data_IF_036128264173
#
_entry.id   IF_036128264173
#
_cell.length_a   1.000
_cell.length_b   1.000
_cell.length_c   1.000
_cell.angle_alpha   90.00
_cell.angle_beta   90.00
_cell.angle_gamma   90.00
#
_symmetry.space_group_name_H-M   'P 1'
#
loop_
_entity.id
_entity.type
_entity.pdbx_description
1 polymer ?
#
# COMPACT_ATOMS: atom_id res chain seq x y z
N UNK A 1 -3.37 -5.86 -9.05
CA UNK A 1 -4.21 -5.85 -8.58
C UNK A 1 -3.67 -5.42 -7.36
N UNK A 2 -4.60 -4.57 -6.75
CA UNK A 2 -3.90 -3.25 -5.98
C UNK A 2 -4.35 -3.87 -3.92
N UNK A 3 -3.30 -3.98 -3.48
CA UNK A 3 -3.12 -4.19 -2.12
C UNK A 3 -3.13 -3.16 -1.35
N UNK A 4 -4.47 -2.79 -0.40
CA UNK A 4 -4.35 -1.53 0.47
C UNK A 4 -4.42 -1.50 1.49
N UNK A 5 -3.02 -1.41 2.20
CA UNK A 5 -2.65 -1.73 3.54
C UNK A 5 -2.64 -0.49 4.73
N UNK A 6 -3.96 -0.43 5.64
CA UNK A 6 -4.27 0.59 6.17
C UNK A 6 -3.54 0.70 7.27
N UNK A 7 -2.91 1.41 8.35
CA UNK A 7 -2.34 1.17 9.73
C UNK A 7 -3.45 1.60 10.77
N UNK A 8 -4.77 1.08 10.51
CA UNK A 8 -5.59 1.25 11.69
C UNK A 8 -5.45 0.09 12.42
N UNK A 9 -5.35 -0.13 13.63
CA UNK A 9 -5.51 -1.97 13.86
C UNK A 9 -6.05 -2.72 13.54
N UNK A 10 -5.10 -3.71 13.06
CA UNK A 10 -5.01 -5.16 12.46
C UNK A 10 -6.30 -4.92 10.97
N UNK A 11 -6.46 -4.06 10.61
CA UNK A 11 -7.37 -3.55 9.59
C UNK A 11 -6.35 -4.14 7.82
N UNK A 12 -7.10 -5.45 8.05
CA UNK A 12 -6.94 -6.39 6.60
C UNK A 12 -7.58 -5.29 5.63
N UNK A 13 -6.08 -5.28 4.59
CA UNK A 13 -6.17 -5.45 3.21
C UNK A 13 -7.11 -6.98 2.66
N UNK A 14 -8.20 -6.93 2.22
CA UNK A 14 -8.39 -8.26 1.48
C UNK A 14 -7.54 -8.78 0.43
N UNK A 15 -6.29 -8.76 0.76
CA UNK A 15 -5.54 -9.67 -0.62
C UNK A 15 -6.38 -10.72 -0.29
N UNK A 16 -7.13 -11.33 -1.80
CA UNK A 16 -7.40 -12.47 -1.79
C UNK A 16 -6.52 -13.17 -1.64
N UNK A 17 -6.82 -14.61 -0.77
CA UNK A 17 -5.82 -15.68 -0.85
C UNK A 17 -5.11 -16.10 -2.11
N UNK A 18 -5.71 -16.27 -3.50
CA UNK A 18 -5.25 -16.69 -4.19
C UNK A 18 -4.37 -15.96 -5.28
N UNK A 19 -3.45 -14.88 -4.64
CA UNK A 19 -2.07 -14.17 -5.19
C UNK A 19 -1.35 -14.28 -4.51
N UNK A 20 -1.49 -14.10 -3.23
CA UNK A 20 0.06 -14.42 -2.70
C UNK A 20 -0.57 -15.10 -1.09
N UNK A 21 0.37 -15.62 -0.63
CA UNK A 21 0.23 -16.57 0.54
C UNK A 21 0.56 -15.90 1.38
N UNK A 22 -0.32 -15.96 2.40
CA UNK A 22 -0.24 -15.48 4.22
C UNK A 22 1.15 -15.61 4.54
N UNK A 23 2.00 -16.51 4.54
CA UNK A 23 3.60 -16.12 5.15
C UNK A 23 4.35 -15.41 3.56
N UNK A 24 3.94 -15.35 2.57
CA UNK A 24 4.57 -14.48 1.72
C UNK A 24 4.51 -12.59 2.06
N UNK A 25 3.13 -12.53 2.40
CA UNK A 25 2.32 -11.63 2.91
C UNK A 25 3.33 -11.17 4.24
N UNK A 26 3.40 -11.73 5.00
CA UNK A 26 4.17 -11.63 6.58
C UNK A 26 5.49 -11.36 6.51
N UNK A 27 6.67 -11.76 5.59
CA UNK A 27 7.35 -11.86 5.12
C UNK A 27 7.62 -10.63 4.81
N UNK A 28 7.05 -10.07 3.86
CA UNK A 28 7.02 -8.64 2.91
C UNK A 28 6.50 -7.48 3.64
N UNK A 29 5.79 -7.74 4.65
CA UNK A 29 4.79 -6.87 5.47
C UNK A 29 5.21 -5.54 5.91
N UNK A 30 6.90 -5.87 6.16
CA UNK A 30 7.35 -4.71 7.21
C UNK A 30 8.08 -3.91 6.22
N UNK A 31 8.01 -4.27 4.92
CA UNK A 31 8.70 -3.39 3.78
C UNK A 31 7.03 -3.12 2.94
N UNK A 32 6.28 -3.48 3.13
CA UNK A 32 5.01 -2.49 2.79
C UNK A 32 4.54 -1.56 3.74
N UNK A 33 4.83 -1.64 5.21
CA UNK A 33 4.37 -0.45 5.81
C UNK A 33 5.49 0.05 6.84
N UNK A 34 6.24 1.15 5.62
CA UNK A 34 7.70 1.40 6.43
C UNK A 34 7.22 2.10 7.08
N UNK A 35 8.46 1.73 9.13
CA UNK A 35 7.97 2.24 10.27
C UNK A 35 9.12 3.60 10.10
N UNK A 36 10.08 3.42 8.86
CA UNK A 36 10.88 5.04 9.18
C UNK A 36 10.14 5.77 8.00
N UNK A 37 10.17 6.96 8.74
CA UNK A 37 9.36 7.71 7.58
C UNK A 37 10.06 8.40 6.29
N UNK A 38 11.62 7.78 6.58
CA UNK A 38 12.33 8.26 4.92
C UNK A 38 12.22 7.03 3.61
N UNK A 39 11.21 6.53 4.26
CA UNK A 39 10.26 5.40 2.95
C UNK A 39 9.07 6.01 2.21
N UNK A 40 8.76 7.04 3.47
CA UNK A 40 7.25 7.31 2.30
C UNK A 40 7.65 7.63 1.17
N UNK A 41 6.53 8.18 0.28
CA UNK A 41 6.31 8.22 -1.27
C UNK A 41 7.44 8.17 -2.05
N UNK A 42 7.91 7.07 -1.71
CA UNK A 42 9.53 6.38 -2.40
C UNK A 42 8.78 5.38 -3.31
N UNK A 43 9.15 4.44 -3.84
CA UNK A 43 8.76 3.27 -5.12
C UNK A 43 9.53 2.49 -4.10
N UNK A 44 8.66 1.76 -3.51
CA UNK A 44 9.37 0.12 -3.28
C UNK A 44 9.02 -1.13 -4.06
N UNK A 45 10.25 -1.83 -4.67
CA UNK A 45 9.99 -2.69 -5.12
C UNK A 45 10.12 -4.19 -4.26
N UNK A 46 9.78 -5.33 -4.02
CA UNK A 46 10.02 -6.47 -3.85
C UNK A 46 10.34 -7.75 -4.39
N UNK A 47 11.28 -8.26 -4.83
CA UNK A 47 10.83 -9.19 -5.67
C UNK A 47 11.04 -10.51 -5.12
N UNK A 48 10.09 -11.42 -5.17
CA UNK A 48 10.22 -12.52 -4.98
C UNK A 48 10.45 -14.25 -5.30
N UNK A 49 10.40 -14.98 -5.77
CA UNK A 49 10.65 -15.78 -6.68
C UNK A 49 9.59 -16.00 -7.44
N UNK A 50 8.55 -16.16 -7.29
CA UNK A 50 7.81 -16.08 -8.93
C UNK A 50 6.84 -14.50 -9.35
N UNK A 51 7.19 -14.00 -8.18
CA UNK A 51 6.05 -12.48 -8.01
C UNK A 51 7.39 -11.66 -7.67
N UNK A 52 6.93 -10.14 -8.32
CA UNK A 52 7.29 -8.73 -7.97
C UNK A 52 6.17 -8.01 -7.07
N UNK A 53 6.59 -7.12 -6.06
CA UNK A 53 5.43 -5.83 -5.91
C UNK A 53 6.24 -4.70 -5.55
N UNK A 54 5.25 -4.12 -6.16
CA UNK A 54 5.53 -2.74 -6.50
C UNK A 54 4.99 -1.78 -5.23
N UNK A 55 5.11 -1.66 -4.58
CA UNK A 55 4.59 -0.66 -3.20
C UNK A 55 4.84 1.18 -3.55
N UNK A 56 3.92 1.95 -2.91
CA UNK A 56 4.27 2.95 -3.22
C UNK A 56 3.18 3.63 -1.65
N UNK A 57 4.63 3.43 -0.33
CA UNK A 57 3.92 4.38 0.88
C UNK A 57 3.33 5.71 1.25
N UNK A 58 2.10 5.48 1.73
CA UNK A 58 1.82 7.30 1.77
C UNK A 58 1.66 7.51 3.14
N UNK A 59 1.95 8.35 3.76
CA UNK A 59 1.58 9.09 4.98
C UNK A 59 0.82 10.59 4.97
N UNK A 60 -0.91 10.36 5.05
CA UNK A 60 -1.56 11.88 5.48
C UNK A 60 -1.83 12.14 6.83
N UNK A 61 -0.85 13.19 6.95
CA UNK A 61 -0.60 13.79 8.39
C UNK A 61 -2.00 15.00 8.24
N UNK A 62 -2.89 14.13 9.60
CA UNK A 62 -4.00 15.68 9.94
C UNK A 62 -4.78 15.11 11.16
N UNK A 63 -5.07 16.00 11.90
CA UNK A 63 -5.58 15.75 13.17
C UNK A 63 -6.70 15.05 13.27
N UNK A 64 -7.54 14.65 12.44
CA UNK A 64 -8.84 13.79 12.44
C UNK A 64 -8.51 12.47 12.49
N UNK A 65 -7.19 12.14 12.93
CA UNK A 65 -6.76 10.44 12.83
C UNK A 65 -6.12 10.31 13.78
N UNK A 66 -5.86 9.16 14.16
CA UNK A 66 -5.17 8.54 15.54
C UNK A 66 -3.90 8.91 15.77
N UNK A 67 -3.40 9.26 16.32
CA UNK A 67 -1.93 9.80 16.12
C UNK A 67 -1.82 10.61 14.92
N UNK A 68 -2.46 11.46 14.66
CA UNK A 68 -2.13 12.52 13.40
C UNK A 68 -1.90 12.31 12.48
N UNK A 69 -1.94 11.09 12.26
CA UNK A 69 -1.69 10.10 11.00
C UNK A 69 -2.15 9.42 10.32
N UNK A 70 -2.63 8.91 9.12
CA UNK A 70 -3.06 7.56 8.45
C UNK A 70 -1.92 7.55 7.28
N UNK A 71 -1.87 6.11 7.69
CA UNK A 71 -0.43 5.70 6.73
C UNK A 71 -1.35 4.37 6.25
N UNK A 72 -1.02 4.52 4.52
CA UNK A 72 -1.59 3.63 3.49
C UNK A 72 -0.47 3.09 2.59
N UNK A 73 -0.54 1.92 1.99
CA UNK A 73 0.11 1.67 1.04
C UNK A 73 -0.28 1.24 0.05
N UNK A 74 -0.72 1.58 -1.37
CA UNK A 74 -0.93 0.73 -2.50
C UNK A 74 -0.11 -0.29 -3.25
N UNK A 75 -0.03 -1.40 -3.54
CA UNK A 75 0.77 -2.19 -3.50
C UNK A 75 0.45 -2.83 -4.93
N UNK A 76 1.30 -2.88 -6.20
CA UNK A 76 0.53 -3.80 -7.55
C UNK A 76 1.67 -5.22 -7.21
N UNK A 77 0.73 -5.93 -7.45
CA UNK A 77 1.30 -7.21 -7.16
C UNK A 77 1.23 -8.12 -9.08
N UNK A 78 2.55 -8.07 -9.56
CA UNK A 78 2.74 -8.96 -10.47
C UNK A 78 4.06 -9.82 -10.95
N UNK A 79 3.99 -10.56 -11.56
CA UNK A 79 5.08 -11.62 -12.11
C UNK A 79 6.33 -11.39 -12.09
N UNK A 80 7.33 -11.96 -11.73
CA UNK A 80 8.69 -12.11 -11.19
C UNK A 80 9.64 -11.48 -12.80
N UNK A 81 8.92 -11.61 -13.86
CA UNK A 81 9.91 -11.23 -15.01
C UNK A 81 9.19 -10.03 -15.31
N UNK A 82 8.11 -9.47 -14.95
CA UNK A 82 7.47 -8.28 -15.51
C UNK A 82 8.27 -6.70 -14.90
N UNK A 83 8.53 -6.13 -16.00
CA UNK A 83 9.33 -5.16 -15.97
C UNK A 83 8.02 -4.22 -15.36
N UNK A 84 9.08 -3.29 -13.78
CA UNK A 84 8.13 -2.68 -13.24
C UNK A 84 7.93 -1.19 -12.98
N UNK A 85 9.16 -0.77 -14.27
CA UNK A 85 9.26 1.23 -14.75
C UNK A 85 7.55 1.82 -15.04
N UNK A 86 7.02 1.12 -16.00
CA UNK A 86 5.29 1.74 -16.23
C UNK A 86 4.76 1.41 -14.89
N UNK A 87 4.96 0.65 -14.40
CA UNK A 87 3.82 0.96 -13.35
C UNK A 87 4.10 1.91 -12.63
N UNK A 88 5.20 2.42 -12.39
CA UNK A 88 5.73 3.29 -10.97
C UNK A 88 5.33 4.33 -11.06
N UNK A 89 4.31 5.17 -12.77
CA UNK A 89 3.85 6.20 -12.78
C UNK A 89 2.47 6.30 -12.19
N UNK A 90 2.29 4.88 -12.30
CA UNK A 90 0.71 4.60 -12.32
C UNK A 90 0.63 4.46 -10.65
N UNK A 91 1.46 3.73 -9.97
CA UNK A 91 0.99 3.83 -8.26
C UNK A 91 1.24 4.94 -7.69
N UNK A 92 2.13 5.81 -8.23
CA UNK A 92 2.37 7.16 -7.71
C UNK A 92 0.75 7.97 -8.07
N UNK A 93 0.43 8.35 -9.48
CA UNK A 93 -1.13 8.91 -9.57
C UNK A 93 -2.12 8.19 -8.93
N UNK A 94 -2.41 6.77 -8.96
CA UNK A 94 -3.22 6.07 -8.17
C UNK A 94 -2.98 6.65 -6.25
N UNK A 95 -1.60 6.79 -5.88
CA UNK A 95 -1.61 6.88 -4.73
C UNK A 95 -2.31 8.41 -4.34
N UNK A 96 -1.95 9.41 -5.31
CA UNK A 96 -1.89 10.67 -5.24
C UNK A 96 -4.02 11.03 -5.18
N UNK A 97 -4.25 10.44 -6.09
CA UNK A 97 -5.98 9.97 -6.20
C UNK A 97 -6.18 9.47 -5.00
N UNK A 98 -6.18 8.30 -4.74
CA UNK A 98 -6.46 8.17 -3.10
C UNK A 98 -6.29 9.24 -1.87
N UNK A 99 -5.32 9.94 -1.74
CA UNK A 99 -5.02 10.94 -0.95
C UNK A 99 -6.37 11.56 -1.07
N UNK A 100 -6.64 12.55 -2.28
CA UNK A 100 -7.58 13.28 -2.25
C UNK A 100 -8.86 12.82 -1.90
N UNK A 101 -8.83 11.32 -2.24
CA UNK A 101 -10.40 10.94 -1.77
C UNK A 101 -10.84 10.80 -0.58
N UNK A 102 -8.98 10.10 0.32
CA UNK A 102 -9.65 9.85 1.28
C UNK A 102 -9.45 11.09 2.15
N UNK A 103 -8.93 12.51 1.84
CA UNK A 103 -9.17 13.70 2.57
C UNK A 103 -10.66 14.34 2.51
N UNK A 104 -11.66 13.85 1.55
CA UNK A 104 -12.84 14.57 0.55
C UNK A 104 -13.81 13.34 1.80
N UNK A 105 -13.27 12.36 1.92
CA UNK A 105 -14.65 11.22 1.82
C UNK A 105 -14.15 10.06 3.12
N UNK A 106 -12.89 9.94 3.93
CA UNK A 106 -12.74 8.72 4.41
C UNK A 106 -12.88 7.66 4.19
N UNK A 107 -12.78 7.52 2.48
CA UNK A 107 -13.30 6.03 2.19
C UNK A 107 -12.27 4.61 2.49
N UNK A 108 -10.38 5.11 2.86
CA UNK A 108 -10.11 3.94 2.74
C UNK A 108 -10.02 3.64 4.31
N UNK A 109 -10.30 5.27 5.46
CA UNK A 109 -9.84 4.72 7.12
C UNK A 109 -11.66 4.12 7.18
N UNK A 110 -12.32 4.50 6.61
CA UNK A 110 -13.28 3.78 6.87
C UNK A 110 -14.71 3.11 5.73
N UNK A 111 -14.04 2.06 4.97
CA UNK A 111 -14.88 1.65 3.95
C UNK A 111 -16.48 1.54 3.98
N UNK A 112 -17.06 2.47 3.77
CA UNK A 112 -18.64 2.58 4.49
C UNK A 112 -19.16 1.19 3.27
N UNK A 113 -19.75 0.36 3.96
CA UNK A 113 -20.21 -1.31 3.58
C UNK A 113 -21.55 -0.33 2.74
#
# INVERSE_FOLDING_TARGET
MLALSSMTDRAAGSVPDSYISRDTFDAVSVYIIPKAAQLQRSIITVTLHDSKILGFPIRIDNKKYARNAFHFNLCFVCDAWTRSVPYETVVKKLSDYLVNIELSSGALKSPRC
#
